data_IF_340685827865
#
_entry.id   IF_340685827865
#
_cell.length_a   1.000
_cell.length_b   1.000
_cell.length_c   1.000
_cell.angle_alpha   90.00
_cell.angle_beta   90.00
_cell.angle_gamma   90.00
#
_symmetry.space_group_name_H-M   'P 1'
#
loop_
_entity.id
_entity.type
_entity.pdbx_description
1 polymer ?
#
# COMPACT_ATOMS: atom_id res chain seq x y z
N UNK A 1 -4.62 11.85 2.88
CA UNK A 1 -4.97 11.04 2.11
C UNK A 1 -6.87 12.03 2.51
N UNK A 2 -7.08 11.55 4.20
CA UNK A 2 -8.21 12.27 4.55
C UNK A 2 -8.77 13.61 3.92
N UNK A 3 -7.72 14.45 3.93
CA UNK A 3 -7.74 15.80 3.15
C UNK A 3 -8.31 15.80 2.21
N UNK A 4 -7.45 15.21 1.39
CA UNK A 4 -7.54 15.61 -0.57
C UNK A 4 -9.04 14.75 -0.43
N UNK A 5 -9.54 13.44 -0.07
CA UNK A 5 -10.89 12.48 0.09
C UNK A 5 -12.33 13.74 0.69
N UNK A 6 -11.50 14.75 1.18
CA UNK A 6 -13.01 15.74 1.54
C UNK A 6 -12.95 17.17 0.67
N UNK A 7 -11.88 17.31 0.16
CA UNK A 7 -11.54 18.36 -0.87
C UNK A 7 -12.43 17.43 -2.11
N UNK A 8 -12.49 16.13 -2.22
CA UNK A 8 -12.63 15.75 -4.10
C UNK A 8 -13.33 14.99 -4.36
N UNK A 9 -14.14 14.54 -3.17
CA UNK A 9 -15.25 13.40 -3.34
C UNK A 9 -16.17 14.25 -2.32
N UNK A 10 -17.56 14.00 -3.37
CA UNK A 10 -18.80 14.64 -2.79
C UNK A 10 -20.01 13.42 -2.08
N UNK A 11 -20.87 13.74 -1.83
CA UNK A 11 -21.83 12.60 -1.54
C UNK A 11 -22.36 11.46 -2.22
N UNK A 12 -22.19 10.20 -2.18
CA UNK A 12 -22.91 9.52 -3.45
C UNK A 12 -21.50 9.04 -4.35
N UNK A 13 -20.30 10.04 -4.80
CA UNK A 13 -19.67 10.17 -5.27
C UNK A 13 -18.80 8.58 -5.11
N UNK A 14 -18.34 7.63 -6.28
CA UNK A 14 -17.63 6.28 -6.21
C UNK A 14 -16.17 6.92 -6.80
N UNK A 15 -15.50 5.72 -5.98
CA UNK A 15 -13.99 6.02 -6.16
C UNK A 15 -13.74 4.57 -6.23
N UNK A 16 -13.12 4.32 -7.54
CA UNK A 16 -12.49 2.79 -8.17
C UNK A 16 -11.43 2.66 -6.87
N UNK A 17 -10.98 1.67 -6.45
CA UNK A 17 -9.45 1.33 -5.55
C UNK A 17 -9.46 -0.38 -5.77
N UNK A 18 -7.98 -1.32 -6.10
CA UNK A 18 -8.07 -2.40 -6.16
C UNK A 18 -8.82 -3.15 -5.15
N UNK A 19 -8.72 -4.47 -5.14
CA UNK A 19 -8.71 -5.00 -4.13
C UNK A 19 -8.05 -6.22 -3.86
N UNK A 20 -6.80 -6.85 -3.17
CA UNK A 20 -6.97 -5.97 -2.09
C UNK A 20 -5.76 -4.39 -2.02
N UNK A 21 -6.83 -3.57 -0.96
CA UNK A 21 -5.90 -2.90 -0.74
C UNK A 21 -5.76 -1.90 0.72
N UNK A 22 -5.30 -1.31 1.12
CA UNK A 22 -5.09 -0.66 2.49
C UNK A 22 -6.58 -0.27 2.96
N UNK A 23 -6.47 -0.30 4.14
CA UNK A 23 -7.74 -0.76 4.82
C UNK A 23 -8.51 0.87 4.87
N UNK A 24 -7.45 1.49 5.05
CA UNK A 24 -8.34 3.23 5.67
C UNK A 24 -8.38 3.53 4.68
N UNK A 25 -8.22 3.02 3.39
CA UNK A 25 -8.55 4.26 2.02
C UNK A 25 -10.19 3.72 1.66
N UNK A 26 -10.68 2.64 1.71
CA UNK A 26 -12.29 2.76 2.00
C UNK A 26 -12.70 4.03 3.16
N UNK A 27 -12.17 3.61 3.95
CA UNK A 27 -12.99 4.56 5.22
C UNK A 27 -12.52 5.74 5.36
N UNK A 28 -11.92 6.45 4.37
CA UNK A 28 -11.18 8.01 3.63
C UNK A 28 -12.55 8.23 2.80
N UNK A 29 -12.75 7.96 1.56
CA UNK A 29 -14.05 7.93 1.05
C UNK A 29 -15.00 7.81 1.78
N UNK A 30 -15.30 6.90 2.72
CA UNK A 30 -16.62 6.77 3.34
C UNK A 30 -16.95 8.07 4.36
N UNK A 31 -15.88 8.65 5.07
CA UNK A 31 -15.71 9.63 5.56
C UNK A 31 -15.97 11.01 5.20
N UNK A 32 -15.53 10.94 3.75
CA UNK A 32 -16.15 12.20 2.75
C UNK A 32 -17.72 11.73 1.86
N UNK A 33 -18.49 10.88 2.91
CA UNK A 33 -19.82 10.45 2.17
C UNK A 33 -19.77 9.83 1.05
N UNK A 34 -18.39 9.40 0.25
CA UNK A 34 -18.87 8.94 -1.11
C UNK A 34 -18.49 7.47 -0.82
N UNK A 35 -18.37 5.95 -1.89
CA UNK A 35 -18.58 5.00 -2.09
C UNK A 35 -17.58 3.89 -2.81
N UNK A 36 -16.28 3.83 -1.87
CA UNK A 36 -15.63 3.05 -2.14
C UNK A 36 -16.13 1.81 -3.24
N UNK A 37 -15.67 2.13 -4.53
CA UNK A 37 -16.06 0.99 -5.30
C UNK A 37 -14.44 0.12 -4.85
N UNK A 38 -14.48 -1.30 -4.57
CA UNK A 38 -13.23 -2.13 -4.51
C UNK A 38 -13.26 -3.02 -5.83
N UNK A 39 -12.53 -3.46 -6.79
CA UNK A 39 -12.53 -3.74 -8.02
C UNK A 39 -11.54 -4.53 -7.53
N UNK A 40 -12.22 -6.09 -7.76
CA UNK A 40 -11.19 -7.26 -7.78
C UNK A 40 -9.75 -7.60 -8.36
N UNK A 41 -9.08 -8.07 -8.29
CA UNK A 41 -7.21 -8.11 -8.44
C UNK A 41 -6.87 -9.50 -8.34
N UNK A 42 -5.76 -9.71 -9.15
CA UNK A 42 -5.11 -11.01 -9.39
C UNK A 42 -4.17 -10.93 -9.27
N UNK A 43 -3.43 -12.23 -8.74
CA UNK A 43 -1.87 -12.18 -8.70
C UNK A 43 -1.04 -11.84 -10.46
N UNK A 44 -1.94 -12.48 -11.57
CA UNK A 44 -1.23 -12.13 -13.09
C UNK A 44 -1.66 -10.68 -13.28
N UNK A 45 -2.35 -10.10 -12.75
CA UNK A 45 -2.45 -8.34 -12.50
C UNK A 45 -1.44 -7.83 -11.69
N UNK A 46 -0.63 -8.09 -10.33
CA UNK A 46 0.22 -8.20 -9.50
C UNK A 46 -0.20 -7.52 -8.54
N UNK A 47 -1.65 -7.96 -8.55
CA UNK A 47 -2.91 -7.47 -7.53
C UNK A 47 -3.06 -5.85 -7.35
N UNK A 48 -2.69 -5.37 -8.70
CA UNK A 48 -3.14 -3.92 -9.32
C UNK A 48 -4.29 -3.78 -10.10
N UNK A 49 -4.84 -2.20 -10.55
CA UNK A 49 -5.72 -2.34 -11.28
C UNK A 49 -5.32 -1.81 -12.64
N UNK A 50 -5.73 -2.66 -13.69
CA UNK A 50 -5.56 -2.61 -15.09
C UNK A 50 -6.17 -1.16 -15.78
N UNK A 51 -6.16 -0.80 -16.28
CA UNK A 51 -6.79 0.16 -17.07
C UNK A 51 -7.84 0.08 -18.09
N UNK A 52 -8.07 -1.71 -18.38
CA UNK A 52 -9.38 -2.21 -18.96
C UNK A 52 -10.32 -2.54 -17.45
N UNK A 53 -10.05 -2.88 -16.55
CA UNK A 53 -10.90 -3.18 -15.31
C UNK A 53 -11.19 -1.97 -14.42
N UNK A 54 -10.54 -0.47 -14.56
CA UNK A 54 -10.59 0.63 -14.38
C UNK A 54 -11.96 1.44 -15.28
N UNK A 55 -11.64 0.96 -16.98
CA UNK A 55 -12.78 1.46 -17.82
C UNK A 55 -14.21 0.24 -17.77
N UNK A 56 -14.06 -0.51 -17.12
CA UNK A 56 -15.34 -1.77 -17.06
C UNK A 56 -16.16 -1.19 -15.94
N UNK A 57 -15.62 -0.78 -14.71
CA UNK A 57 -15.93 -0.68 -13.62
C UNK A 57 -16.65 0.79 -13.59
N UNK A 58 -16.27 1.98 -14.27
CA UNK A 58 -16.34 3.13 -14.13
C UNK A 58 -18.20 3.41 -14.91
N UNK A 59 -18.64 3.80 -14.10
CA UNK A 59 -20.21 4.28 -13.68
C UNK A 59 -20.57 5.92 -13.69
N UNK A 60 -21.71 6.32 -13.75
CA UNK A 60 -22.03 7.70 -13.81
C UNK A 60 -21.32 8.27 -12.70
N UNK A 61 -21.82 7.72 -11.90
CA UNK A 61 -21.21 8.17 -10.07
C UNK A 61 -19.21 8.40 -10.01
N UNK A 62 -18.84 7.82 -10.90
CA UNK A 62 -17.61 7.79 -10.86
C UNK A 62 -16.31 8.81 -10.70
N UNK A 63 -16.24 8.77 -9.41
CA UNK A 63 -15.51 10.50 -9.32
C UNK A 63 -13.88 10.00 -9.67
N UNK A 64 -13.16 8.94 -9.03
CA UNK A 64 -12.06 8.61 -10.02
C UNK A 64 -11.25 7.24 -9.42
N UNK A 65 -10.09 7.35 -9.36
CA UNK A 65 -9.24 6.20 -8.66
C UNK A 65 -8.38 6.36 -7.41
N UNK A 66 -8.39 5.82 -6.35
CA UNK A 66 -7.47 5.90 -5.23
C UNK A 66 -6.47 4.45 -5.34
N UNK A 67 -5.42 4.92 -5.89
CA UNK A 67 -4.16 3.90 -6.04
C UNK A 67 -3.45 3.42 -5.50
N UNK A 68 -2.22 2.64 -5.11
CA UNK A 68 -0.90 2.69 -4.23
C UNK A 68 0.34 2.06 -4.91
N UNK A 69 1.47 2.58 -5.03
CA UNK A 69 2.21 2.06 -5.96
C UNK A 69 3.52 2.48 -5.31
N UNK A 70 4.52 1.35 -4.53
CA UNK A 70 4.07 0.20 -4.06
C UNK A 70 2.97 0.12 -2.83
N UNK A 71 2.13 -0.96 -2.90
CA UNK A 71 1.07 -1.30 -2.50
C UNK A 71 0.93 -1.75 -1.03
N UNK A 72 0.57 -1.15 -0.16
CA UNK A 72 -0.20 -1.98 1.60
C UNK A 72 -1.54 -3.06 0.90
N UNK A 73 -1.52 -4.52 0.93
CA UNK A 73 -0.54 -5.23 1.30
C UNK A 73 0.59 -5.86 0.82
N UNK A 74 0.40 -5.76 -0.80
CA UNK A 74 1.32 -6.67 -1.61
C UNK A 74 2.80 -6.57 -1.95
N UNK A 75 2.97 -5.34 -1.26
CA UNK A 75 4.14 -4.67 -1.68
C UNK A 75 4.33 -4.96 -3.52
N UNK A 76 3.85 -4.77 -4.34
CA UNK A 76 3.27 -4.60 -5.59
C UNK A 76 3.37 -3.56 -6.02
N UNK A 77 4.29 -2.65 -7.07
CA UNK A 77 3.96 -2.01 -8.30
C UNK A 77 3.29 -1.50 -9.10
N UNK A 78 2.71 -0.86 -9.51
CA UNK A 78 1.75 -0.71 -11.05
C UNK A 78 3.08 -0.76 -12.03
N UNK A 79 2.47 -1.26 -12.96
CA UNK A 79 3.76 -1.09 -14.13
C UNK A 79 3.57 0.06 -14.52
N UNK A 80 4.68 0.90 -15.12
CA UNK A 80 5.01 2.12 -15.72
C UNK A 80 3.81 2.57 -16.78
N UNK A 81 3.69 1.80 -17.77
CA UNK A 81 2.58 1.94 -18.70
C UNK A 81 1.42 1.62 -18.46
N UNK A 82 0.88 0.80 -17.23
CA UNK A 82 -0.35 0.49 -17.33
C UNK A 82 -1.09 1.57 -16.14
N UNK A 83 0.29 2.45 -15.29
CA UNK A 83 -0.42 3.33 -15.11
C UNK A 83 -0.61 4.28 -15.68
N UNK A 84 0.53 4.32 -16.71
CA UNK A 84 -0.38 5.65 -17.53
C UNK A 84 -1.25 5.38 -18.49
N UNK A 85 -1.89 4.07 -19.22
CA UNK A 85 -2.96 4.02 -19.08
C UNK A 85 -4.27 4.41 -18.25
N UNK A 86 -4.10 3.76 -17.40
CA UNK A 86 -5.57 4.03 -15.99
C UNK A 86 -5.26 5.75 -16.50
N UNK A 87 -4.27 6.79 -16.18
CA UNK A 87 -4.09 8.05 -16.18
C UNK A 87 -5.17 8.34 -17.22
N UNK A 88 -4.76 8.20 -18.34
CA UNK A 88 -5.55 8.04 -19.80
C UNK A 88 -7.16 7.76 -19.69
N UNK A 89 -7.29 6.56 -18.91
CA UNK A 89 -8.82 6.25 -19.19
C UNK A 89 -9.43 7.47 -18.03
N UNK A 90 -8.76 7.41 -17.06
CA UNK A 90 -9.35 8.55 -16.57
C UNK A 90 -9.70 10.06 -16.69
N UNK A 91 -8.87 10.43 -17.37
CA UNK A 91 -8.23 11.80 -17.85
C UNK A 91 -9.96 11.69 -19.02
N UNK A 92 -9.53 11.01 -19.80
CA UNK A 92 -10.96 10.83 -20.86
C UNK A 92 -12.32 10.76 -20.14
N UNK A 93 -12.65 10.31 -18.89
CA UNK A 93 -13.65 10.69 -18.29
C UNK A 93 -14.07 11.86 -17.31
N UNK A 94 -12.97 13.06 -17.43
CA UNK A 94 -13.22 13.82 -16.51
C UNK A 94 -12.54 13.43 -15.05
N UNK A 95 -12.15 12.68 -14.72
CA UNK A 95 -12.19 11.66 -13.32
C UNK A 95 -10.85 12.29 -12.70
N UNK A 96 -10.70 12.27 -11.43
CA UNK A 96 -9.55 12.23 -10.72
C UNK A 96 -8.35 11.04 -10.38
N UNK A 97 -7.49 11.07 -10.50
CA UNK A 97 -6.33 10.29 -10.35
C UNK A 97 -5.46 10.67 -8.95
N UNK A 98 -5.98 9.36 -8.03
CA UNK A 98 -4.77 9.89 -6.73
C UNK A 98 -4.69 8.80 -6.70
N UNK A 99 -2.84 8.94 -5.87
CA UNK A 99 -2.40 8.02 -5.98
C UNK A 99 -1.03 8.41 -4.74
N UNK A 100 -1.50 6.80 -3.67
CA UNK A 100 -0.46 6.69 -2.60
C UNK A 100 1.07 6.56 -2.94
N UNK A 101 1.59 7.35 -3.23
CA UNK A 101 3.21 6.89 -3.28
C UNK A 101 3.93 6.99 -1.75
N UNK A 102 3.70 6.66 -0.66
CA UNK A 102 3.95 6.76 0.61
C UNK A 102 5.50 5.64 0.44
N UNK A 103 5.54 4.35 -0.18
CA UNK A 103 6.74 3.64 -0.36
C UNK A 103 7.09 3.82 -1.55
N UNK A 104 6.79 4.63 -2.24
CA UNK A 104 7.70 4.79 -3.76
C UNK A 104 9.92 4.98 -3.33
N UNK A 105 9.52 5.92 -2.71
CA UNK A 105 11.44 5.61 -1.54
C UNK A 105 12.21 4.11 -1.29
N UNK A 106 10.91 3.53 -1.19
CA UNK A 106 11.05 2.11 -0.68
C UNK A 106 11.20 0.98 -2.03
N UNK A 107 10.74 1.68 -3.34
CA UNK A 107 11.33 0.56 -4.40
C UNK A 107 12.47 -0.32 -4.17
N UNK A 108 12.48 -1.53 -4.49
CA UNK A 108 13.66 -2.61 -4.51
C UNK A 108 13.65 -3.00 -5.94
N UNK A 109 13.35 -1.89 -7.31
CA UNK A 109 13.34 -2.54 -8.31
C UNK A 109 13.33 -0.65 -9.18
N UNK A 110 14.10 -0.02 -10.08
CA UNK A 110 14.35 1.07 -10.34
C UNK A 110 13.19 1.37 -11.24
N UNK A 111 13.02 -0.14 -12.11
CA UNK A 111 11.86 0.51 -12.98
C UNK A 111 10.61 0.54 -12.50
N UNK A 112 10.50 0.48 -10.95
CA UNK A 112 9.26 1.18 -10.53
C UNK A 112 9.26 1.96 -9.78
N UNK A 113 10.14 2.86 -9.35
CA UNK A 113 11.01 3.88 -9.01
C UNK A 113 10.81 5.13 -8.99
N UNK A 114 9.54 5.97 -10.19
CA UNK A 114 9.41 6.51 -11.01
C UNK A 114 7.94 7.35 -10.36
N UNK A 115 7.70 8.65 -9.73
CA UNK A 115 6.50 9.31 -9.57
C UNK A 115 5.45 9.56 -10.22
N UNK A 116 3.99 8.92 -10.03
CA UNK A 116 2.82 9.32 -11.37
C UNK A 116 3.05 10.72 -11.67
N UNK A 117 3.98 11.61 -11.04
CA UNK A 117 3.34 13.25 -11.23
C UNK A 117 4.58 13.69 -12.88
N UNK A 118 5.13 12.40 -13.14
CA UNK A 118 5.70 12.67 -14.84
C UNK A 118 4.44 11.93 -15.61
N UNK A 119 2.99 11.69 -15.30
CA UNK A 119 2.28 11.65 -16.13
C UNK A 119 1.22 12.94 -16.64
N UNK A 120 1.99 13.90 -15.56
CA UNK A 120 0.54 15.09 -16.12
C UNK A 120 0.49 15.69 -14.51
N UNK A 121 0.31 17.10 -15.31
CA UNK A 121 -0.11 18.04 -13.53
C UNK A 121 -1.65 17.73 -12.86
N UNK A 122 -2.32 17.21 -13.83
CA UNK A 122 -3.66 16.50 -13.02
C UNK A 122 -3.22 15.03 -12.51
N UNK A 123 -2.26 14.62 -11.87
CA UNK A 123 -2.20 13.62 -11.18
C UNK A 123 -1.85 13.86 -9.56
N UNK A 124 -2.90 13.49 -8.87
CA UNK A 124 -2.55 13.62 -7.14
C UNK A 124 -1.71 12.88 -6.84
N UNK A 125 -0.46 13.45 -6.25
CA UNK A 125 0.08 12.42 -5.33
C UNK A 125 -0.09 12.67 -3.88
N UNK A 126 0.22 11.42 -3.04
CA UNK A 126 0.47 11.34 -1.71
C UNK A 126 0.98 11.27 -1.09
N UNK A 127 2.24 12.03 -0.36
CA UNK A 127 3.49 11.40 -0.01
C UNK A 127 3.37 11.18 1.61
N UNK A 128 4.54 10.73 2.38
CA UNK A 128 4.94 11.02 4.12
C UNK A 128 5.77 10.52 3.92
N UNK A 129 6.74 11.52 5.03
CA UNK A 129 7.54 10.86 5.85
C UNK A 129 7.46 9.91 6.92
N UNK A 130 6.56 9.24 6.92
CA UNK A 130 6.43 8.13 7.77
C UNK A 130 7.25 6.54 7.27
N UNK A 131 7.78 6.70 6.08
CA UNK A 131 8.04 4.88 6.00
C UNK A 131 9.82 5.13 5.35
N UNK A 132 9.93 5.79 3.84
CA UNK A 132 11.59 5.60 3.54
C UNK A 132 12.35 6.77 4.33
N UNK A 133 11.68 8.06 5.14
CA UNK A 133 12.31 8.71 5.92
C UNK A 133 12.51 8.07 7.41
N UNK A 134 11.74 7.54 7.81
CA UNK A 134 11.47 6.72 9.10
C UNK A 134 10.87 7.91 9.78
N UNK A 135 10.22 8.75 10.00
CA UNK A 135 9.38 9.73 10.39
C UNK A 135 7.94 9.30 10.97
N UNK A 136 7.22 7.77 11.20
CA UNK A 136 6.15 7.21 11.24
C UNK A 136 5.32 8.28 12.82
N UNK A 137 6.13 8.33 13.84
CA UNK A 137 5.63 9.49 14.89
C UNK A 137 5.67 10.97 14.62
N UNK A 138 6.45 11.59 13.75
CA UNK A 138 6.16 13.03 13.62
C UNK A 138 4.97 13.12 12.62
N UNK A 139 3.72 12.58 12.46
CA UNK A 139 3.12 12.51 11.19
C UNK A 139 3.36 13.65 10.81
N UNK A 140 4.03 13.76 9.64
CA UNK A 140 4.10 14.68 8.38
C UNK A 140 3.90 13.96 7.60
N UNK A 141 3.50 14.65 5.99
CA UNK A 141 3.01 14.23 4.71
C UNK A 141 2.93 15.52 3.83
N UNK A 142 2.79 15.33 2.73
CA UNK A 142 3.21 15.75 1.73
C UNK A 142 1.69 15.79 0.45
N UNK A 143 1.09 16.76 -0.30
CA UNK A 143 0.23 16.45 -1.43
C UNK A 143 0.50 17.52 -2.39
N UNK A 144 1.12 16.59 -3.71
CA UNK A 144 1.21 16.88 -4.71
C UNK A 144 -0.04 17.17 -5.63
N UNK A 145 -0.35 18.53 -5.76
CA UNK A 145 -1.80 18.36 -6.92
C UNK A 145 -1.79 19.99 -7.72
N UNK A 146 -2.52 19.60 -8.77
CA UNK A 146 -2.56 20.77 -9.79
C UNK A 146 -2.82 22.01 -8.80
N UNK A 147 -2.51 23.03 -9.54
CA UNK A 147 -2.65 24.44 -8.78
C UNK A 147 -4.10 25.10 -8.15
N UNK A 148 -4.82 24.61 -9.22
CA UNK A 148 -6.20 25.12 -8.64
C UNK A 148 -6.69 24.02 -8.14
N UNK A 149 -6.40 23.54 -7.37
CA UNK A 149 -7.13 22.92 -5.99
C UNK A 149 -6.27 23.41 -4.73
N UNK A 150 -4.99 23.89 -4.93
CA UNK A 150 -4.17 24.27 -3.82
C UNK A 150 -4.76 25.36 -2.82
N UNK A 151 -5.70 26.75 -3.50
CA UNK A 151 -6.08 26.91 -2.24
C UNK A 151 -7.55 26.41 -1.47
N UNK A 152 -8.20 25.66 -2.07
CA UNK A 152 -9.63 24.84 -1.64
C UNK A 152 -8.43 23.83 -0.29
N UNK A 153 -7.78 22.96 -0.97
CA UNK A 153 -6.76 22.46 0.64
C UNK A 153 -6.17 23.30 1.56
N UNK A 154 -5.43 24.09 1.17
CA UNK A 154 -5.15 25.16 2.25
C UNK A 154 -6.30 25.91 3.16
N UNK A 155 -7.32 26.13 2.52
CA UNK A 155 -9.06 26.66 3.53
C UNK A 155 -9.36 25.63 3.95
N UNK A 156 -9.01 24.31 3.52
CA UNK A 156 -9.72 23.13 4.35
C UNK A 156 -8.62 22.35 5.27
N UNK A 157 -7.53 22.43 5.00
CA UNK A 157 -6.91 22.42 6.07
C UNK A 157 -6.49 23.15 7.24
N UNK A 158 -6.91 24.83 6.95
CA UNK A 158 -6.57 25.43 8.04
C UNK A 158 -7.64 25.57 8.88
N UNK A 159 -8.78 25.05 8.40
CA UNK A 159 -10.25 25.01 9.66
C UNK A 159 -10.16 23.61 9.99
N UNK A 160 -9.22 22.82 9.62
CA UNK A 160 -9.28 21.24 10.33
C UNK A 160 -8.37 21.33 11.10
N UNK A 161 -7.11 21.67 11.07
CA UNK A 161 -6.26 21.68 12.08
C UNK A 161 -4.97 22.48 11.87
N UNK A 162 -5.19 23.84 11.46
CA UNK A 162 -4.49 25.09 11.26
C UNK A 162 -3.43 24.72 10.17
N UNK A 163 -2.59 23.83 10.86
CA UNK A 163 -0.72 23.62 10.03
C UNK A 163 -0.58 22.52 10.58
N UNK A 164 -0.10 21.09 9.80
CA UNK A 164 1.56 20.59 10.26
C UNK A 164 2.49 21.12 11.32
N UNK A 165 2.29 19.88 12.41
CA UNK A 165 3.30 20.48 13.18
C UNK A 165 4.67 21.32 12.86
N UNK A 166 4.98 22.20 13.58
CA UNK A 166 6.35 22.81 13.27
C UNK A 166 7.65 22.45 13.49
N UNK A 167 7.38 21.42 14.51
CA UNK A 167 8.87 21.03 15.30
C UNK A 167 8.84 19.96 14.41
N UNK A 168 7.78 18.80 13.62
CA UNK A 168 7.72 17.76 12.78
C UNK A 168 8.86 18.44 11.47
N UNK A 169 8.15 19.26 10.93
CA UNK A 169 8.63 20.60 9.35
C UNK A 169 9.74 20.55 9.55
N UNK A 170 10.06 21.29 10.84
CA UNK A 170 11.61 21.57 10.98
C UNK A 170 12.77 20.52 11.07
N UNK A 171 12.40 19.67 12.12
CA UNK A 171 13.07 18.34 12.02
C UNK A 171 13.07 17.70 10.37
N UNK A 172 11.94 17.45 9.90
CA UNK A 172 11.93 17.50 7.96
C UNK A 172 13.24 17.39 7.36
N UNK A 173 14.11 19.13 7.77
CA UNK A 173 14.75 19.20 6.72
C UNK A 173 16.01 18.58 6.61
N UNK A 174 16.39 18.35 7.72
CA UNK A 174 17.15 17.02 8.00
C UNK A 174 17.23 15.60 7.23
N UNK A 175 16.16 15.68 6.77
CA UNK A 175 15.66 14.45 6.00
C UNK A 175 16.14 14.44 4.85
N UNK A 176 16.66 15.44 4.46
CA UNK A 176 16.86 15.70 2.91
C UNK A 176 18.38 15.95 2.76
N UNK A 177 19.55 16.05 3.76
CA UNK A 177 21.03 15.83 4.50
C UNK A 177 21.73 14.82 3.37
N UNK A 178 22.98 14.68 2.94
CA UNK A 178 23.08 14.11 2.38
C UNK A 178 23.51 12.27 3.08
N UNK A 179 23.64 12.26 4.48
CA UNK A 179 24.28 11.54 5.59
C UNK A 179 22.86 11.20 5.95
N UNK A 180 21.77 12.18 5.89
CA UNK A 180 20.07 11.02 6.05
C UNK A 180 19.76 10.77 4.87
N UNK A 181 20.02 10.97 3.71
CA UNK A 181 20.04 9.91 2.52
C UNK A 181 20.28 8.98 2.27
N UNK A 182 22.09 8.95 2.47
CA UNK A 182 22.82 7.47 2.87
C UNK A 182 22.18 6.57 3.47
N UNK A 183 22.05 6.95 4.52
CA UNK A 183 21.14 6.32 5.93
C UNK A 183 20.13 5.37 5.15
N UNK A 184 19.19 6.25 4.33
CA UNK A 184 18.13 5.74 4.07
C UNK A 184 18.22 4.72 2.90
N UNK A 185 19.16 4.89 2.08
CA UNK A 185 19.40 3.83 0.81
C UNK A 185 20.15 2.66 1.20
N UNK A 186 20.76 3.15 2.81
CA UNK A 186 21.25 1.87 3.61
C UNK A 186 20.33 1.15 4.02
N UNK A 187 19.30 1.40 4.57
CA UNK A 187 18.39 1.02 4.89
C UNK A 187 17.14 0.28 3.98
N UNK A 188 17.18 1.05 2.76
CA UNK A 188 16.26 0.31 1.81
C UNK A 188 17.25 -0.64 1.03
N UNK A 189 18.63 -0.99 0.89
CA UNK A 189 19.18 -1.49 0.32
C UNK A 189 18.88 -3.34 1.61
N UNK A 190 18.55 -3.19 2.87
CA UNK A 190 18.66 -3.73 3.80
C UNK A 190 17.11 -4.34 3.72
N UNK A 191 16.42 -3.58 3.70
CA UNK A 191 14.79 -4.20 3.30
C UNK A 191 14.57 -5.21 1.77
N UNK A 192 15.75 -4.90 0.94
CA UNK A 192 15.62 -5.69 -0.03
C UNK A 192 15.99 -6.95 0.32
N UNK A 193 17.34 -6.78 1.05
CA UNK A 193 18.09 -8.41 1.53
C UNK A 193 16.84 -9.39 2.12
N UNK A 194 16.14 -8.30 2.98
CA UNK A 194 14.95 -8.93 4.06
C UNK A 194 14.15 -9.68 2.86
N UNK A 195 13.89 -9.19 2.62
CA UNK A 195 12.76 -9.36 1.25
C UNK A 195 13.10 -10.50 0.64
N UNK A 196 14.78 -11.16 -0.08
CA UNK A 196 14.84 -11.60 -0.82
C UNK A 196 15.45 -12.94 -0.04
N UNK A 197 15.83 -12.76 1.29
CA UNK A 197 15.51 -14.20 2.30
C UNK A 197 14.28 -14.36 2.42
N UNK A 198 12.83 -13.59 3.03
CA UNK A 198 12.15 -13.64 3.59
C UNK A 198 11.29 -14.55 2.65
N UNK A 199 11.01 -13.78 1.86
CA UNK A 199 10.09 -14.97 0.45
C UNK A 199 10.42 -16.13 0.19
N UNK A 200 11.39 -16.75 -0.24
CA UNK A 200 12.10 -17.81 -0.63
C UNK A 200 11.27 -19.09 0.77
N UNK A 201 11.78 -18.14 1.79
CA UNK A 201 11.85 -19.16 2.95
C UNK A 201 10.37 -19.06 3.40
N UNK A 202 9.49 -17.92 2.90
CA UNK A 202 7.76 -18.70 3.38
C UNK A 202 6.90 -19.61 1.84
N UNK A 203 7.39 -19.38 0.51
CA UNK A 203 7.44 -20.53 -0.38
C UNK A 203 7.49 -21.83 0.16
N UNK A 204 9.04 -22.23 1.00
CA UNK A 204 9.48 -23.57 1.41
C UNK A 204 8.52 -23.91 2.38
N UNK A 205 7.63 -23.09 3.15
CA UNK A 205 6.93 -23.57 4.24
C UNK A 205 5.37 -23.33 3.48
N UNK A 206 4.98 -23.60 2.28
CA UNK A 206 4.13 -23.43 1.47
C UNK A 206 2.83 -22.29 2.21
N UNK A 207 3.61 -21.63 2.04
CA UNK A 207 2.72 -20.37 2.17
C UNK A 207 3.03 -19.31 1.20
N UNK A 208 2.70 -19.75 0.22
CA UNK A 208 3.24 -19.08 -1.09
C UNK A 208 2.61 -17.64 -1.35
N UNK A 209 3.85 -17.10 -2.03
CA UNK A 209 3.74 -15.17 -2.05
C UNK A 209 3.78 -15.63 -3.89
N UNK A 210 2.66 -15.08 -4.31
CA UNK A 210 2.24 -15.56 -6.11
C UNK A 210 2.80 -14.50 -6.65
N UNK A 211 3.34 -13.23 -5.88
CA UNK A 211 3.79 -12.10 -6.45
C UNK A 211 5.00 -11.27 -5.89
N UNK A 212 6.07 -11.54 -6.18
CA UNK A 212 7.24 -10.98 -5.73
C UNK A 212 6.64 -9.51 -5.35
N UNK A 213 7.42 -9.53 -4.04
CA UNK A 213 6.84 -7.73 -4.07
C UNK A 213 8.63 -6.97 -4.49
N UNK A 214 8.32 -6.01 -5.21
CA UNK A 214 8.99 -4.86 -5.78
C UNK A 214 9.30 -3.19 -4.86
N UNK A 215 8.65 -3.28 -4.01
CA UNK A 215 8.63 -2.50 -3.06
C UNK A 215 8.24 -2.97 -1.40
N UNK A 216 7.98 -1.33 -0.39
CA UNK A 216 7.53 -1.54 0.60
C UNK A 216 8.36 -3.03 1.42
N UNK A 217 7.66 -3.29 2.43
CA UNK A 217 8.47 -3.97 3.52
C UNK A 217 7.14 -5.07 3.73
N UNK A 218 6.22 -5.68 3.19
CA UNK A 218 5.31 -6.85 3.31
C UNK A 218 5.40 -7.53 1.89
N UNK A 219 4.91 -9.23 2.41
CA UNK A 219 4.34 -9.98 1.51
C UNK A 219 2.98 -10.38 1.87
N UNK A 220 2.39 -10.93 0.39
CA UNK A 220 1.68 -10.75 0.81
C UNK A 220 1.23 -12.63 0.13
N UNK A 221 0.82 -13.56 1.38
CA UNK A 221 0.92 -14.87 1.19
C UNK A 221 -0.43 -15.79 1.25
N UNK A 222 -0.61 -16.44 0.21
CA UNK A 222 -1.63 -17.52 0.51
C UNK A 222 -0.96 -18.51 1.58
N UNK A 223 -1.74 -18.50 2.38
CA UNK A 223 -2.06 -19.83 3.47
C UNK A 223 -2.66 -20.63 2.99
N UNK A 224 -3.28 -20.75 2.05
CA UNK A 224 -4.43 -22.06 2.22
C UNK A 224 -3.55 -23.40 2.31
N UNK A 225 -2.87 -24.05 1.68
CA UNK A 225 -2.07 -25.27 1.96
C UNK A 225 -1.89 -25.34 3.32
N UNK A 226 -1.33 -24.33 4.08
CA UNK A 226 -0.89 -24.45 5.38
C UNK A 226 -2.25 -24.52 6.18
N UNK A 227 -3.20 -24.09 5.86
CA UNK A 227 -5.00 -24.18 6.24
C UNK A 227 -5.19 -25.52 6.43
N UNK A 228 -5.26 -25.91 4.96
CA UNK A 228 -5.62 -27.33 4.87
C UNK A 228 -4.85 -28.31 5.79
N UNK A 229 -3.47 -28.12 5.65
CA UNK A 229 -2.69 -29.45 6.63
C UNK A 229 -3.07 -29.26 7.75
N UNK A 230 -3.20 -28.12 8.44
CA UNK A 230 -3.09 -27.64 10.00
C UNK A 230 -5.14 -27.95 10.46
N UNK A 231 -6.18 -28.32 9.04
CA UNK A 231 -7.48 -28.28 10.07
C UNK A 231 -7.95 -26.89 9.90
N UNK A 232 -7.09 -25.80 9.53
CA UNK A 232 -7.45 -24.23 10.00
C UNK A 232 -8.78 -23.90 8.92
N UNK A 233 -9.71 -22.98 9.15
CA UNK A 233 -10.83 -22.68 8.32
C UNK A 233 -10.20 -21.50 7.42
N UNK A 234 -9.69 -20.47 7.85
CA UNK A 234 -9.13 -19.58 6.77
C UNK A 234 -7.95 -18.40 7.33
N UNK A 235 -7.97 -17.29 6.60
CA UNK A 235 -6.76 -16.77 7.13
C UNK A 235 -6.93 -15.74 8.69
N UNK A 236 -7.74 -15.77 8.93
CA UNK A 236 -8.43 -15.02 10.18
C UNK A 236 -8.00 -15.99 11.50
N UNK A 237 -8.33 -17.13 10.96
CA UNK A 237 -8.07 -18.40 12.26
C UNK A 237 -6.69 -18.53 12.00
N UNK A 238 -5.70 -18.53 11.42
CA UNK A 238 -4.69 -19.40 10.43
C UNK A 238 -3.72 -17.93 11.20
N UNK A 239 -4.07 -16.75 11.31
CA UNK A 239 -2.98 -15.50 12.16
C UNK A 239 -3.27 -16.22 13.59
N UNK A 240 -4.74 -16.14 14.24
CA UNK A 240 -4.64 -16.61 15.55
C UNK A 240 -3.67 -17.68 15.99
N UNK A 241 -4.05 -18.73 15.19
CA UNK A 241 -3.14 -19.91 15.59
C UNK A 241 -2.02 -19.78 15.55
N UNK A 242 -1.13 -18.98 14.63
CA UNK A 242 0.26 -18.41 14.33
C UNK A 242 0.63 -17.84 15.80
N UNK A 243 0.19 -16.96 15.87
CA UNK A 243 0.09 -16.29 17.46
C UNK A 243 0.52 -16.75 18.24
N UNK A 244 -0.51 -17.76 18.55
CA UNK A 244 -0.55 -18.79 19.69
C UNK A 244 0.84 -19.71 19.73
N UNK A 245 0.45 -20.27 18.37
CA UNK A 245 1.54 -21.71 18.52
C UNK A 245 3.10 -21.55 17.97
N UNK A 246 2.98 -20.76 17.18
CA UNK A 246 4.42 -20.17 16.79
C UNK A 246 4.93 -18.88 17.10
N UNK A 247 4.21 -18.07 17.70
CA UNK A 247 4.24 -16.87 18.60
C UNK A 247 4.98 -15.83 17.55
N UNK A 248 4.65 -15.72 16.32
CA UNK A 248 4.51 -14.86 15.02
C UNK A 248 3.01 -14.47 14.91
N UNK A 249 3.28 -12.84 14.63
CA UNK A 249 2.16 -12.19 14.28
C UNK A 249 2.20 -11.49 13.28
N UNK A 250 0.95 -11.93 12.35
CA UNK A 250 0.65 -11.56 11.09
C UNK A 250 -0.57 -10.89 11.17
N UNK A 251 -0.93 -10.43 10.10
CA UNK A 251 -2.30 -9.89 9.74
C UNK A 251 -3.12 -10.80 8.68
N UNK A 252 -4.63 -10.89 9.12
CA UNK A 252 -5.23 -11.69 8.11
C UNK A 252 -5.55 -11.33 7.23
N UNK A 253 -6.02 -11.62 6.15
CA UNK A 253 -5.85 -11.13 4.80
C UNK A 253 -7.44 -10.12 4.42
N UNK A 254 -8.47 -10.66 5.06
CA UNK A 254 -9.63 -9.54 5.49
C UNK A 254 -9.99 -8.56 5.74
N UNK A 255 -8.57 -7.93 6.43
CA UNK A 255 -8.12 -6.64 6.61
C UNK A 255 -8.14 -5.91 5.55
N UNK A 256 -7.78 -6.48 4.01
CA UNK A 256 -7.25 -5.43 3.00
C UNK A 256 -8.65 -5.63 1.75
N UNK A 257 -9.20 -6.57 2.26
CA UNK A 257 -10.46 -6.42 0.87
C UNK A 257 -11.31 -7.65 1.32
N UNK A 258 -12.08 -7.87 0.30
CA UNK A 258 -13.55 -9.08 0.43
C UNK A 258 -13.34 -10.21 -0.78
N UNK A 259 -12.46 -9.95 -1.90
CA UNK A 259 -12.62 -10.62 -3.03
C UNK A 259 -11.21 -11.66 -2.04
N UNK A 260 -11.36 -12.94 -2.14
CA UNK A 260 -10.47 -14.24 -2.26
C UNK A 260 -9.78 -13.82 -0.82
N UNK A 261 -9.66 -12.49 -0.12
CA UNK A 261 -8.56 -12.08 0.85
C UNK A 261 -8.95 -13.37 1.72
N UNK A 262 -9.47 -14.00 2.10
CA UNK A 262 -9.89 -14.47 3.22
C UNK A 262 -8.11 -15.66 3.33
N UNK A 263 -8.13 -16.48 2.52
CA UNK A 263 -7.03 -17.04 1.52
C UNK A 263 -5.70 -16.94 2.32
N UNK A 264 -5.38 -15.56 2.42
CA UNK A 264 -4.20 -14.67 2.13
C UNK A 264 -3.66 -14.09 3.51
N UNK A 265 -2.42 -13.85 3.94
CA UNK A 265 -2.21 -13.21 5.16
C UNK A 265 -1.01 -11.88 4.84
N UNK A 266 -0.58 -11.20 5.55
CA UNK A 266 0.34 -10.07 5.17
C UNK A 266 1.18 -10.44 6.32
N UNK A 267 2.29 -10.75 6.33
CA UNK A 267 3.76 -10.42 6.69
C UNK A 267 4.23 -8.88 6.08
N UNK A 268 4.82 -8.82 7.41
CA UNK A 268 6.23 -8.04 7.27
C UNK A 268 7.58 -8.05 7.70
N UNK A 269 8.54 -7.25 6.87
CA UNK A 269 10.06 -7.94 6.67
C UNK A 269 10.52 -6.16 7.90
N UNK A 270 9.76 -5.48 8.28
CA UNK A 270 9.92 -4.84 9.10
C UNK A 270 10.92 -4.61 10.45
N UNK A 271 11.05 -6.46 10.92
CA UNK A 271 12.08 -6.39 12.04
C UNK A 271 13.12 -6.68 11.78
N UNK A 272 14.31 -6.74 12.14
CA UNK A 272 15.90 -7.73 11.83
C UNK A 272 15.78 -8.87 11.42
N UNK A 273 17.28 -9.00 10.69
CA UNK A 273 17.26 -9.92 9.89
C UNK A 273 17.23 -11.03 10.99
N UNK A 274 17.74 -11.23 11.98
CA UNK A 274 17.61 -12.32 13.32
C UNK A 274 16.06 -12.64 13.60
N UNK A 275 15.41 -11.46 13.72
CA UNK A 275 13.95 -11.75 13.93
C UNK A 275 13.21 -12.61 12.74
N UNK A 276 13.35 -12.54 12.07
CA UNK A 276 12.74 -12.99 10.75
C UNK A 276 13.12 -14.28 10.67
N UNK A 277 14.69 -14.41 10.73
CA UNK A 277 14.82 -15.71 10.92
C UNK A 277 14.44 -16.72 11.95
N UNK A 278 14.47 -16.17 12.76
CA UNK A 278 13.61 -16.74 14.11
C UNK A 278 11.90 -16.59 13.83
N UNK A 279 11.08 -16.05 13.30
CA UNK A 279 10.10 -16.48 12.74
C UNK A 279 9.80 -17.21 12.14
N UNK A 280 10.38 -17.78 10.73
CA UNK A 280 10.79 -18.74 9.85
C UNK A 280 10.94 -20.19 10.62
N UNK A 281 11.51 -20.41 11.46
CA UNK A 281 12.31 -21.01 12.22
C UNK A 281 11.15 -21.42 13.06
N UNK A 282 10.31 -20.74 13.96
CA UNK A 282 8.92 -20.76 14.57
C UNK A 282 7.99 -21.50 13.56
N UNK A 283 7.64 -20.83 12.56
CA UNK A 283 6.69 -21.35 11.68
C UNK A 283 7.19 -23.04 11.35
N UNK A 284 8.21 -23.20 10.82
CA UNK A 284 8.35 -24.51 10.16
C UNK A 284 8.17 -25.29 11.32
N UNK A 285 8.83 -24.91 12.68
CA UNK A 285 8.49 -26.15 13.15
C UNK A 285 6.93 -26.28 14.01
N UNK A 286 6.25 -25.39 14.06
CA UNK A 286 4.36 -25.79 14.04
C UNK A 286 3.63 -26.24 12.95
N UNK A 287 4.19 -25.79 11.56
CA UNK A 287 3.66 -26.22 10.43
C UNK A 287 4.08 -27.52 9.95
N UNK A 288 5.38 -27.94 10.74
CA UNK A 288 5.71 -29.42 10.58
C UNK A 288 6.66 -30.12 11.40
N UNK A 289 5.86 -30.46 12.44
CA UNK A 289 5.82 -31.46 13.81
C UNK A 289 6.32 -32.23 13.83
#
# INVERSE_FOLDING_TARGET
LQLACLALIDRGDEVLMPDPSYPCNRHFVSAAEGNAILVPTTAEERFQLSAAKVAAAWGPQTRGVLLASPSNPTGTSIDPDELARIVEVVRSRGGITLIDEIYLGLSHDDAFGQSALALGDDVISINSFSKYFNMTGWRLGWLVVPETLTPVLERLAQNLFICASTVSQQAALACFEPESLAEYERRRAEFKARRDYFIPALNDLGLTVPVAPDGAFYAWADCTAACQKLGIKDSWDFAFAALEHAHVAITPGRDFGTDQTARFVRFSTANSMAELQTAIARLKAWLNP
#
